data_IF_021464833432
#
_entry.id   IF_021464833432
#
_cell.length_a   1.000
_cell.length_b   1.000
_cell.length_c   1.000
_cell.angle_alpha   90.00
_cell.angle_beta   90.00
_cell.angle_gamma   90.00
#
_symmetry.space_group_name_H-M   'P 1'
#
loop_
_entity.id
_entity.type
_entity.pdbx_description
1 polymer ?
#
# COMPACT_ATOMS: atom_id res chain seq x y z
N UNK A 1 -8.16 4.01 -56.45
CA UNK A 1 -7.88 4.95 -56.80
C UNK A 1 -7.27 6.31 -55.05
N UNK A 2 -6.11 6.14 -55.33
CA UNK A 2 -5.29 7.40 -55.69
C UNK A 2 -5.26 8.60 -54.82
N UNK A 3 -4.33 8.97 -53.69
CA UNK A 3 -3.04 8.98 -54.24
C UNK A 3 -2.25 9.69 -52.88
N UNK A 4 -1.30 9.16 -52.75
CA UNK A 4 0.29 9.74 -52.32
C UNK A 4 0.36 10.92 -51.88
N UNK A 5 1.54 11.54 -51.12
CA UNK A 5 2.89 12.25 -51.03
C UNK A 5 3.43 12.66 -49.92
N UNK A 6 4.09 11.52 -49.06
CA UNK A 6 5.92 12.26 -48.97
C UNK A 6 5.66 13.20 -48.39
N UNK A 7 6.93 13.49 -46.93
CA UNK A 7 8.35 13.63 -47.28
C UNK A 7 8.85 12.71 -45.42
N UNK A 8 9.56 11.85 -45.22
CA UNK A 8 11.30 11.68 -45.65
C UNK A 8 12.40 13.12 -45.19
N UNK A 9 12.36 12.89 -43.95
CA UNK A 9 13.95 13.30 -43.42
C UNK A 9 15.20 12.49 -42.41
N UNK A 10 15.40 10.98 -42.91
CA UNK A 10 16.60 10.71 -42.31
C UNK A 10 17.53 12.20 -41.11
N UNK A 11 18.04 11.19 -40.06
CA UNK A 11 19.39 11.53 -40.12
C UNK A 11 20.20 10.17 -38.85
N UNK A 12 20.40 8.77 -39.48
CA UNK A 12 21.24 8.22 -38.85
C UNK A 12 22.64 8.98 -38.08
N UNK A 13 22.78 8.59 -36.88
CA UNK A 13 24.27 8.48 -36.54
C UNK A 13 24.75 8.47 -35.31
N UNK A 14 25.65 7.36 -35.52
CA UNK A 14 26.17 6.12 -33.85
C UNK A 14 26.61 6.88 -33.15
N UNK A 15 26.45 6.77 -31.90
CA UNK A 15 27.75 7.14 -30.63
C UNK A 15 28.83 5.96 -30.44
N UNK A 16 30.45 7.06 -31.56
CA UNK A 16 31.12 6.50 -30.94
C UNK A 16 31.71 6.79 -29.26
N UNK A 17 32.34 5.98 -28.49
CA UNK A 17 32.76 6.10 -27.56
C UNK A 17 33.63 6.61 -27.38
N UNK A 18 33.89 7.41 -26.71
CA UNK A 18 35.74 8.14 -26.31
C UNK A 18 36.02 8.71 -24.88
N UNK A 19 36.05 7.52 -23.73
CA UNK A 19 36.41 8.02 -22.92
C UNK A 19 37.79 8.95 -23.07
N UNK A 20 37.95 10.08 -21.61
CA UNK A 20 38.73 11.19 -21.63
C UNK A 20 38.31 11.53 -19.94
N UNK A 21 39.72 11.45 -19.71
CA UNK A 21 39.57 12.25 -17.74
C UNK A 21 40.05 13.58 -17.89
N UNK A 22 39.16 14.47 -17.36
CA UNK A 22 40.00 15.71 -16.98
C UNK A 22 38.38 16.93 -15.97
N UNK A 23 38.81 17.74 -15.00
CA UNK A 23 38.42 18.21 -14.52
C UNK A 23 37.83 19.47 -15.48
N UNK A 24 36.76 20.13 -15.42
CA UNK A 24 36.35 21.37 -15.78
C UNK A 24 34.64 21.85 -15.13
N UNK A 25 34.85 22.56 -14.56
CA UNK A 25 33.55 23.19 -14.43
C UNK A 25 32.69 23.57 -15.30
N UNK A 26 31.55 23.44 -15.63
CA UNK A 26 30.55 23.78 -15.95
C UNK A 26 28.68 23.62 -15.71
N UNK A 27 28.64 24.11 -15.53
CA UNK A 27 27.02 24.74 -14.87
C UNK A 27 26.09 24.37 -15.90
N UNK A 28 25.29 22.57 -15.71
CA UNK A 28 24.38 22.71 -16.61
C UNK A 28 23.03 22.75 -16.42
N UNK A 29 22.63 23.28 -17.01
CA UNK A 29 20.92 24.16 -16.98
C UNK A 29 19.64 23.40 -16.01
N UNK A 30 19.59 24.37 -14.89
CA UNK A 30 18.56 23.33 -13.93
C UNK A 30 17.35 23.44 -15.10
N UNK A 31 16.68 21.85 -15.75
CA UNK A 31 15.36 22.23 -16.46
C UNK A 31 14.39 21.96 -15.46
N UNK A 32 13.68 23.15 -15.20
CA UNK A 32 12.95 23.08 -14.04
C UNK A 32 11.41 22.96 -15.23
N UNK A 33 11.40 20.94 -15.21
CA UNK A 33 9.96 21.22 -15.60
C UNK A 33 8.75 21.61 -14.38
N UNK A 34 8.25 22.22 -15.18
CA UNK A 34 6.96 23.23 -14.64
C UNK A 34 6.77 21.86 -13.27
N UNK A 35 6.78 22.14 -12.11
CA UNK A 35 5.64 21.74 -10.90
C UNK A 35 4.18 21.77 -11.28
N UNK A 36 3.30 20.91 -12.46
CA UNK A 36 2.28 21.24 -12.51
C UNK A 36 1.85 20.48 -11.36
N UNK A 37 1.36 22.11 -10.27
CA UNK A 37 0.06 21.54 -9.26
C UNK A 37 -0.83 21.38 -9.63
N UNK A 38 -1.36 20.11 -10.08
CA UNK A 38 -2.31 19.66 -10.35
C UNK A 38 -3.13 19.85 -9.10
N UNK A 39 -4.08 20.83 -9.40
CA UNK A 39 -5.48 20.93 -8.61
C UNK A 39 -6.72 19.49 -8.44
N UNK A 40 -5.75 18.32 -8.36
CA UNK A 40 -6.81 17.51 -7.84
C UNK A 40 -7.82 17.94 -7.04
N UNK A 41 -9.11 17.76 -7.93
CA UNK A 41 -10.18 17.78 -7.03
C UNK A 41 -10.86 16.93 -5.76
N UNK A 42 -10.25 17.67 -4.53
CA UNK A 42 -9.99 16.53 -3.33
C UNK A 42 -11.34 15.30 -3.56
N UNK A 43 -11.90 14.45 -4.05
CA UNK A 43 -12.30 13.68 -3.68
C UNK A 43 -13.00 13.80 -2.12
N UNK A 44 -14.36 13.57 -2.29
CA UNK A 44 -14.98 13.27 -0.44
C UNK A 44 -15.09 11.79 -0.17
N UNK A 45 -14.98 11.11 0.89
CA UNK A 45 -15.22 9.86 1.03
C UNK A 45 -15.64 9.60 2.17
N UNK A 46 -16.53 8.84 2.25
CA UNK A 46 -17.60 8.21 3.36
C UNK A 46 -16.33 7.28 3.89
N UNK A 47 -16.99 7.78 5.41
CA UNK A 47 -15.87 6.84 6.73
C UNK A 47 -17.12 5.70 6.59
N UNK A 48 -18.57 5.49 6.49
CA UNK A 48 -18.88 4.66 6.72
C UNK A 48 -18.07 3.15 6.39
N UNK A 49 -17.91 2.43 7.70
CA UNK A 49 -17.45 1.81 7.07
C UNK A 49 -18.23 0.07 6.92
N UNK A 50 -18.42 -0.40 5.72
CA UNK A 50 -19.25 -1.54 5.36
C UNK A 50 -18.67 -3.04 5.08
N UNK A 51 -18.76 -3.90 6.22
CA UNK A 51 -17.94 -5.04 6.25
C UNK A 51 -18.50 -5.77 5.41
N UNK A 52 -20.09 -6.07 4.83
CA UNK A 52 -20.71 -7.01 3.83
C UNK A 52 -19.70 -6.66 2.28
N UNK A 53 -19.07 -5.62 1.78
CA UNK A 53 -18.37 -5.23 0.71
C UNK A 53 -16.57 -5.63 0.43
N UNK A 54 -16.21 -5.11 -0.45
CA UNK A 54 -15.09 -4.63 -0.76
C UNK A 54 -13.77 -5.83 -0.02
N UNK A 55 -14.13 -6.86 0.37
CA UNK A 55 -13.48 -8.05 1.03
C UNK A 55 -12.46 -8.88 0.31
N UNK A 56 -11.48 -9.80 0.45
CA UNK A 56 -11.13 -10.74 0.52
C UNK A 56 -11.21 -11.84 1.04
N UNK A 57 -11.39 -12.95 0.92
CA UNK A 57 -11.03 -14.49 2.39
C UNK A 57 -9.87 -14.67 2.16
N UNK A 58 -8.73 -14.64 3.13
CA UNK A 58 -7.64 -15.10 2.95
C UNK A 58 -7.61 -16.38 4.40
N UNK A 59 -6.38 -16.83 3.91
CA UNK A 59 -5.30 -18.10 5.10
C UNK A 59 -4.16 -17.71 4.80
N UNK A 60 -3.36 -17.76 6.12
CA UNK A 60 -1.64 -17.92 6.38
C UNK A 60 -1.76 -18.65 7.36
N UNK A 61 -0.19 -19.17 7.71
CA UNK A 61 0.30 -20.03 8.80
C UNK A 61 0.49 -19.33 9.80
N UNK A 62 0.34 -19.43 10.84
CA UNK A 62 1.87 -19.10 12.14
C UNK A 62 1.44 -20.68 12.89
N UNK A 63 3.07 -20.96 12.93
CA UNK A 63 3.23 -21.78 14.01
C UNK A 63 2.83 -22.99 13.67
N UNK A 64 1.94 -23.85 12.03
CA UNK A 64 1.42 -24.48 12.30
C UNK A 64 0.13 -24.28 12.69
N UNK A 65 -0.47 -23.17 12.36
CA UNK A 65 -2.00 -23.09 12.65
C UNK A 65 -2.80 -22.09 11.77
N UNK A 66 -3.52 -22.78 11.15
CA UNK A 66 -4.05 -21.97 9.61
C UNK A 66 -4.92 -20.57 10.57
N UNK A 67 -4.52 -19.72 10.12
CA UNK A 67 -5.21 -18.08 10.00
C UNK A 67 -6.29 -18.12 9.14
N UNK A 68 -7.74 -17.99 9.16
CA UNK A 68 -8.18 -17.25 8.06
C UNK A 68 -8.75 -15.78 8.84
N UNK A 69 -9.24 -15.27 7.37
CA UNK A 69 -9.60 -13.91 7.97
C UNK A 69 -10.31 -13.20 6.56
N UNK A 70 -11.09 -12.12 6.99
CA UNK A 70 -11.58 -11.35 5.58
C UNK A 70 -10.48 -10.15 6.02
N UNK A 71 -9.83 -9.70 4.63
CA UNK A 71 -8.87 -8.32 4.33
C UNK A 71 -9.98 -7.90 3.51
N UNK A 72 -9.65 -6.03 3.96
CA UNK A 72 -10.27 -5.30 3.57
C UNK A 72 -9.15 -4.36 3.40
N UNK A 73 -9.01 -3.50 2.10
CA UNK A 73 -7.64 -2.80 1.90
C UNK A 73 -8.09 -1.59 1.29
N UNK A 74 -7.07 -0.74 1.54
CA UNK A 74 -6.86 0.37 0.79
C UNK A 74 -8.46 1.58 1.60
N UNK A 75 -8.59 1.51 2.22
CA UNK A 75 -10.20 1.75 3.34
C UNK A 75 -9.44 3.31 2.99
N UNK A 76 -10.50 4.53 2.37
CA UNK A 76 -9.34 5.86 2.96
C UNK A 76 -10.20 6.29 4.63
N UNK A 77 -9.51 6.27 5.41
CA UNK A 77 -9.70 7.20 6.63
C UNK A 77 -10.05 8.58 7.20
N UNK A 78 -9.82 9.38 5.97
CA UNK A 78 -9.99 10.82 6.55
C UNK A 78 -10.76 11.11 5.06
N UNK A 79 -12.31 12.00 5.24
CA UNK A 79 -12.96 12.46 4.28
C UNK A 79 -12.50 13.36 3.11
N UNK A 80 -11.21 14.25 3.79
CA UNK A 80 -10.77 14.94 2.40
C UNK A 80 -9.11 14.28 2.31
N UNK A 81 -8.86 13.35 2.41
CA UNK A 81 -7.62 13.38 1.99
C UNK A 81 -6.72 13.92 0.93
N UNK A 82 -5.32 14.80 1.48
CA UNK A 82 -4.26 14.93 0.82
C UNK A 82 -3.49 13.60 -0.05
N UNK A 83 -3.65 12.81 0.50
CA UNK A 83 -2.35 11.43 0.17
C UNK A 83 -3.30 10.28 -0.16
N UNK A 84 -4.24 9.56 -0.73
CA UNK A 84 -5.12 8.88 -0.47
C UNK A 84 -4.03 7.40 0.09
N UNK A 85 -3.03 7.38 -0.75
CA UNK A 85 -2.22 5.76 -0.38
C UNK A 85 -1.47 6.39 1.23
N UNK A 86 -0.75 7.53 1.29
CA UNK A 86 -0.37 7.65 2.84
C UNK A 86 -1.76 8.30 4.00
N UNK A 87 -3.56 7.54 3.57
CA UNK A 87 -4.13 8.27 4.37
C UNK A 87 -5.47 7.18 4.24
N UNK A 88 -5.12 6.12 3.70
CA UNK A 88 -5.63 4.64 3.74
C UNK A 88 -5.39 3.43 4.63
N UNK A 89 -5.93 3.03 4.82
CA UNK A 89 -5.88 1.77 6.25
C UNK A 89 -6.15 0.18 5.75
N UNK A 90 -5.30 -0.49 5.94
CA UNK A 90 -6.05 -2.31 5.57
C UNK A 90 -6.81 -2.43 7.12
N UNK A 91 -7.90 -3.50 7.15
CA UNK A 91 -8.66 -3.83 8.09
C UNK A 91 -8.47 -5.66 8.10
N UNK A 92 -8.17 -6.32 8.76
CA UNK A 92 -8.19 -7.67 8.78
C UNK A 92 -9.24 -8.42 9.77
N UNK A 93 -10.43 -8.58 9.69
CA UNK A 93 -11.03 -9.39 10.70
C UNK A 93 -10.92 -11.16 10.43
N UNK A 94 -10.75 -11.55 11.53
CA UNK A 94 -10.95 -12.90 11.94
C UNK A 94 -12.18 -13.52 11.38
N UNK A 95 -12.29 -14.67 10.67
CA UNK A 95 -13.16 -15.21 9.75
C UNK A 95 -14.50 -15.36 10.42
N UNK A 96 -13.63 -16.65 12.29
CA UNK A 96 -15.14 -16.73 12.57
C UNK A 96 -16.07 -15.27 13.33
N UNK A 97 -15.74 -14.07 13.27
CA UNK A 97 -16.41 -13.34 13.80
C UNK A 97 -18.04 -13.11 12.74
N UNK A 98 -17.76 -13.61 11.44
CA UNK A 98 -18.91 -13.69 10.72
C UNK A 98 -19.63 -14.61 10.84
N UNK A 99 -19.53 -15.45 11.92
CA UNK A 99 -20.67 -16.96 12.41
C UNK A 99 -21.28 -16.81 13.36
N UNK A 100 -21.19 -15.50 13.78
CA UNK A 100 -21.79 -15.12 15.46
C UNK A 100 -21.13 -16.02 16.56
N UNK A 101 -20.20 -16.79 16.42
CA UNK A 101 -19.54 -17.63 17.37
C UNK A 101 -18.75 -16.77 18.47
N UNK A 102 -18.15 -16.99 19.55
CA UNK A 102 -16.98 -16.78 20.30
C UNK A 102 -16.00 -17.43 20.19
N UNK A 103 -14.88 -17.29 20.09
CA UNK A 103 -13.93 -17.40 20.14
C UNK A 103 -12.70 -17.20 21.16
N UNK A 104 -12.08 -18.02 21.86
CA UNK A 104 -11.06 -17.27 23.27
C UNK A 104 -11.98 -16.65 23.95
N UNK A 105 -13.16 -16.49 24.40
CA UNK A 105 -14.23 -15.14 25.28
C UNK A 105 -14.44 -14.47 24.72
N UNK A 106 -13.53 -13.62 23.34
CA UNK A 106 -14.03 -12.96 22.71
C UNK A 106 -15.08 -13.02 21.36
N UNK A 107 -16.05 -11.98 21.17
CA UNK A 107 -17.07 -12.01 19.92
C UNK A 107 -17.03 -11.04 19.29
N UNK A 108 -17.60 -10.68 18.25
CA UNK A 108 -17.66 -10.12 17.20
C UNK A 108 -17.54 -8.19 18.05
N UNK A 109 -18.52 -7.96 19.12
CA UNK A 109 -18.39 -6.91 19.88
C UNK A 109 -17.28 -6.67 20.48
N UNK A 110 -16.80 -7.77 21.20
CA UNK A 110 -15.59 -7.45 22.15
C UNK A 110 -13.65 -7.72 22.12
N UNK A 111 -13.85 -8.22 20.58
CA UNK A 111 -12.58 -8.70 20.45
C UNK A 111 -11.61 -7.22 20.00
N UNK A 112 -10.56 -7.42 20.90
CA UNK A 112 -9.36 -6.54 20.52
C UNK A 112 -9.02 -6.01 19.54
N UNK A 113 -8.98 -4.68 19.12
CA UNK A 113 -8.60 -4.55 17.90
C UNK A 113 -6.47 -3.97 18.32
N UNK A 114 -6.10 -4.57 17.33
CA UNK A 114 -4.80 -4.34 17.24
C UNK A 114 -4.19 -3.38 16.01
N UNK A 115 -3.39 -2.08 16.41
CA UNK A 115 -3.46 -0.65 15.48
C UNK A 115 -2.15 -1.19 15.10
N UNK A 116 -1.44 -2.11 14.69
CA UNK A 116 0.40 -1.85 14.26
C UNK A 116 0.33 -0.20 12.89
N UNK A 117 1.70 0.25 13.01
CA UNK A 117 1.87 0.82 12.30
C UNK A 117 3.47 0.78 11.39
N UNK A 118 4.00 0.95 10.55
CA UNK A 118 5.02 0.94 9.49
C UNK A 118 6.14 1.99 9.86
N UNK A 119 5.93 3.02 10.72
CA UNK A 119 6.72 4.02 10.94
C UNK A 119 8.52 3.63 11.63
N UNK A 120 9.34 4.11 10.88
CA UNK A 120 10.76 3.70 11.40
C UNK A 120 11.09 5.23 10.67
N UNK A 121 12.39 5.41 12.19
CA UNK A 121 13.21 6.76 11.86
C UNK A 121 12.08 8.12 11.53
N UNK A 122 10.90 8.49 11.77
CA UNK A 122 10.51 9.27 11.63
C UNK A 122 9.73 9.05 10.01
N UNK A 123 10.33 7.94 8.98
CA UNK A 123 9.77 7.72 7.44
C UNK A 123 8.24 7.55 7.38
N UNK A 124 7.40 7.74 6.63
CA UNK A 124 6.18 7.01 6.36
C UNK A 124 6.40 5.70 6.51
N UNK A 125 5.62 4.69 7.34
CA UNK A 125 4.47 3.83 7.20
C UNK A 125 3.75 3.27 6.18
N UNK A 126 3.36 2.39 5.32
CA UNK A 126 2.99 1.72 4.59
C UNK A 126 1.98 1.25 5.40
N UNK A 127 0.72 1.31 4.79
CA UNK A 127 -0.32 -0.11 5.61
C UNK A 127 0.18 -1.82 5.91
N UNK A 128 0.25 -1.72 6.78
CA UNK A 128 1.18 -3.06 7.18
C UNK A 128 -0.44 -4.31 6.16
N UNK A 129 0.48 -5.53 5.81
CA UNK A 129 -0.31 -6.36 5.19
C UNK A 129 0.26 -7.73 6.45
N UNK A 130 -0.45 -9.09 6.56
CA UNK A 130 -0.40 -10.23 7.51
C UNK A 130 0.62 -10.89 6.33
N UNK A 131 1.85 -11.24 7.45
CA UNK A 131 2.67 -11.85 6.64
C UNK A 131 3.24 -13.30 7.61
N UNK A 132 3.61 -14.41 6.76
CA UNK A 132 4.31 -15.28 7.19
C UNK A 132 6.15 -15.28 7.74
N UNK A 133 6.27 -13.90 6.99
CA UNK A 133 7.88 -13.57 6.94
C UNK A 133 7.92 -11.91 7.97
N UNK A 134 8.34 -11.94 8.79
CA UNK A 134 9.01 -10.61 8.78
C UNK A 134 9.64 -9.92 8.01
N UNK A 135 9.90 -8.14 8.42
CA UNK A 135 11.03 -7.80 7.78
C UNK A 135 12.66 -7.97 8.44
N UNK A 136 12.93 -9.29 8.80
CA UNK A 136 13.88 -9.46 9.42
C UNK A 136 13.89 -11.57 8.10
N UNK A 137 13.16 -11.29 7.89
CA UNK A 137 12.52 -13.15 7.10
C UNK A 137 12.16 -14.31 8.31
N UNK A 138 12.41 -13.86 9.76
CA UNK A 138 12.15 -14.81 10.62
C UNK A 138 10.83 -14.56 11.32
N UNK A 139 10.36 -15.47 10.69
CA UNK A 139 8.29 -15.93 11.50
C UNK A 139 7.18 -14.90 11.09
N UNK A 140 6.28 -15.12 11.27
CA UNK A 140 5.00 -14.22 11.21
C UNK A 140 5.60 -13.15 11.95
N UNK A 141 4.89 -11.80 11.24
CA UNK A 141 5.04 -10.43 11.47
C UNK A 141 3.85 -10.70 12.37
N UNK A 142 3.85 -9.15 13.21
CA UNK A 142 2.69 -9.03 14.76
C UNK A 142 1.49 -8.98 13.78
N UNK A 143 0.99 -8.16 12.76
CA UNK A 143 -0.12 -8.65 12.64
C UNK A 143 -1.13 -10.09 12.42
N UNK A 144 0.14 -10.55 11.29
CA UNK A 144 -0.18 -11.87 11.81
C UNK A 144 -0.50 -12.93 12.86
N UNK A 145 0.46 -13.23 13.91
CA UNK A 145 0.19 -13.05 15.29
C UNK A 145 -1.11 -12.64 15.67
N UNK A 146 -1.58 -11.19 15.52
CA UNK A 146 -2.70 -10.93 16.53
C UNK A 146 -3.95 -11.52 15.44
N UNK A 147 -3.67 -11.85 14.81
CA UNK A 147 -4.86 -12.70 13.73
C UNK A 147 -5.27 -14.00 14.36
N UNK A 148 -4.39 -14.80 14.84
CA UNK A 148 -3.94 -16.24 15.14
C UNK A 148 -4.68 -15.94 16.82
N UNK A 149 -4.57 -14.90 17.27
CA UNK A 149 -5.00 -14.80 18.62
C UNK A 149 -6.82 -14.37 18.90
N UNK A 150 -7.09 -14.23 17.78
CA UNK A 150 -8.34 -13.36 17.40
C UNK A 150 -8.89 -12.15 17.34
N UNK A 151 -7.48 -11.28 17.42
CA UNK A 151 -7.79 -9.89 16.85
C UNK A 151 -7.78 -9.30 16.10
N UNK A 152 -8.78 -8.25 16.06
CA UNK A 152 -8.84 -7.62 14.75
C UNK A 152 -7.62 -6.68 14.81
N UNK A 153 -7.12 -6.77 13.21
CA UNK A 153 -5.99 -5.50 12.67
C UNK A 153 -6.48 -4.60 11.96
N UNK A 154 -6.00 -3.82 12.64
CA UNK A 154 -6.66 -2.46 11.75
C UNK A 154 -5.03 -1.76 11.44
N UNK A 155 -4.63 -1.82 9.74
CA UNK A 155 -3.08 -1.15 10.08
C UNK A 155 -3.26 -0.18 8.94
N UNK A 156 -2.91 1.10 9.28
CA UNK A 156 -2.97 2.32 8.92
C UNK A 156 -1.58 2.93 8.18
N UNK A 157 -1.92 3.26 7.01
CA UNK A 157 -0.33 3.96 6.44
C UNK A 157 -0.38 5.25 7.33
N UNK A 158 0.93 5.88 7.26
CA UNK A 158 0.79 6.82 7.97
C UNK A 158 2.26 7.71 7.34
N UNK A 159 1.95 8.89 7.04
CA UNK A 159 2.39 10.04 6.62
C UNK A 159 3.59 10.62 7.23
#
# INVERSE_FOLDING_TARGET
MNLKKFVLCSLLTGALSVSFTGNAYMAEAVSTAAISTANENQATYSLDFDASKNYTEESKTVNGQVVKYRAYRNIVYVAHPKNKDAQSMNIFIPAAYFDNGKINDYTKKTAPIFMPNGVGGYMPGKAEEPSEKDHHGDGANAALVALSKVYVVAAPAIR
#
